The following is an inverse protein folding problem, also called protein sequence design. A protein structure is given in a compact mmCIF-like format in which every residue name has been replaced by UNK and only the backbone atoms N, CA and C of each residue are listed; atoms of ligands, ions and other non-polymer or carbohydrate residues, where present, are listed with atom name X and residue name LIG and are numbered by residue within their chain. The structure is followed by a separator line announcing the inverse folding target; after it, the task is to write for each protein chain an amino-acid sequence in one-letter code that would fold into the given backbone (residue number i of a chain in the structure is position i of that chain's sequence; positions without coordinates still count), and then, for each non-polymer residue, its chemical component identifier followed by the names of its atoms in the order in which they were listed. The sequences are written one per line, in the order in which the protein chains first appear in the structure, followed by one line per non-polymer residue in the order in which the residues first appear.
data_IF_357874740836
#
_entry.id   IF_357874740836
#
_cell.length_a   1.000
_cell.length_b   1.000
_cell.length_c   1.000
_cell.angle_alpha   90.00
_cell.angle_beta   90.00
_cell.angle_gamma   90.00
#
_symmetry.space_group_name_H-M   'P 1'
#
loop_
_entity.id
_entity.type
_entity.pdbx_description
1 polymer ?
#
# COMPACT_ATOMS: atom_id res chain seq x y z
N UNK A 1 10.34 -7.73 2.75
CA UNK A 1 9.45 -6.56 1.66
C UNK A 1 10.13 -7.05 0.14
N UNK A 2 10.90 -6.91 -0.10
CA UNK A 2 11.81 -8.12 -1.38
C UNK A 2 11.36 -9.56 -2.00
N UNK A 3 11.44 -10.20 -0.66
CA UNK A 3 11.16 -11.91 -0.85
C UNK A 3 9.47 -11.56 -0.99
N UNK A 4 8.54 -11.01 -0.07
CA UNK A 4 7.17 -10.67 -0.41
C UNK A 4 6.86 -10.47 -1.98
N UNK A 5 7.28 -9.68 -2.42
CA UNK A 5 6.84 -9.23 -3.52
C UNK A 5 7.61 -10.27 -4.44
N UNK A 6 8.12 -10.97 -4.24
CA UNK A 6 8.86 -11.85 -5.10
C UNK A 6 7.73 -12.75 -4.80
N UNK A 7 7.45 -13.35 -4.43
CA UNK A 7 6.79 -14.35 -3.99
C UNK A 7 5.24 -13.98 -4.01
N UNK A 8 4.36 -12.86 -4.41
CA UNK A 8 3.54 -12.00 -4.69
C UNK A 8 3.61 -12.58 -6.18
N UNK A 9 4.48 -12.46 -7.00
CA UNK A 9 4.01 -12.12 -8.19
C UNK A 9 4.64 -14.06 -8.57
N UNK A 10 5.34 -14.66 -8.24
CA UNK A 10 5.30 -16.67 -8.38
C UNK A 10 3.62 -16.98 -8.38
N UNK A 11 3.35 -16.31 -7.16
CA UNK A 11 1.98 -16.95 -6.64
C UNK A 11 0.69 -16.40 -7.73
N UNK A 12 0.87 -15.40 -8.65
CA UNK A 12 0.13 -14.67 -9.52
C UNK A 12 -0.50 -14.11 -8.84
N UNK A 13 -0.27 -12.94 -7.52
CA UNK A 13 -1.30 -11.92 -6.99
C UNK A 13 -0.81 -11.08 -7.96
N UNK A 14 -1.89 -10.41 -8.66
CA UNK A 14 -2.14 -9.74 -9.90
C UNK A 14 -2.64 -8.02 -9.04
N UNK A 15 -2.57 -7.64 -7.65
CA UNK A 15 -2.82 -6.01 -7.36
C UNK A 15 -2.26 -6.55 -6.09
N UNK A 16 -1.57 -5.01 -5.58
CA UNK A 16 -1.03 -5.00 -4.58
C UNK A 16 -1.19 -3.51 -4.41
N UNK A 17 -1.48 -2.92 -3.09
CA UNK A 17 -1.85 -1.65 -2.30
C UNK A 17 -0.65 -1.63 -0.92
N UNK A 18 0.36 -0.46 -0.72
CA UNK A 18 1.60 -0.21 -0.47
C UNK A 18 0.51 0.68 1.40
N UNK A 19 0.62 0.52 2.09
CA UNK A 19 1.00 1.02 3.41
C UNK A 19 2.32 1.64 3.60
N UNK A 20 2.48 2.64 3.85
CA UNK A 20 3.68 3.28 4.67
C UNK A 20 3.59 3.60 5.47
N UNK A 21 4.10 2.77 6.75
CA UNK A 21 3.79 2.67 8.07
C UNK A 21 4.78 3.24 8.52
N UNK A 22 4.56 3.98 10.03
CA UNK A 22 4.99 4.41 10.72
C UNK A 22 5.70 5.79 9.83
N UNK A 23 5.27 6.76 9.86
CA UNK A 23 5.38 7.87 9.29
C UNK A 23 5.15 8.83 10.62
N UNK A 24 4.67 9.41 11.27
CA UNK A 24 4.99 9.46 12.66
C UNK A 24 6.03 9.96 13.01
N UNK A 25 6.91 8.59 12.76
CA UNK A 25 8.59 8.68 13.34
C UNK A 25 9.43 9.98 12.77
N UNK A 26 9.22 9.80 11.10
CA UNK A 26 10.05 10.85 9.89
C UNK A 26 9.17 12.16 10.25
N UNK A 27 9.67 12.94 9.86
CA UNK A 27 9.42 14.35 10.21
C UNK A 27 10.12 15.36 8.75
N UNK A 28 10.99 14.27 7.60
CA UNK A 28 11.08 15.08 6.84
C UNK A 28 10.41 14.68 5.70
N UNK A 29 10.04 15.42 5.00
CA UNK A 29 8.95 14.60 3.77
C UNK A 29 9.52 14.04 2.42
N UNK A 30 10.81 14.90 2.35
CA UNK A 30 11.91 14.68 1.55
C UNK A 30 12.21 13.00 1.36
N UNK A 31 12.44 12.47 2.79
CA UNK A 31 12.72 10.94 3.05
C UNK A 31 11.86 10.38 3.16
N UNK A 32 10.38 10.66 3.39
CA UNK A 32 8.99 9.95 2.83
C UNK A 32 9.05 9.88 1.18
N UNK A 33 9.19 11.10 0.33
CA UNK A 33 9.18 10.55 -1.31
C UNK A 33 10.67 9.60 -1.47
N UNK A 34 11.53 9.95 -1.28
CA UNK A 34 12.50 9.22 -1.42
C UNK A 34 12.46 7.43 -1.28
N UNK A 35 11.54 7.12 0.00
CA UNK A 35 11.44 5.82 0.57
C UNK A 35 9.99 5.50 -0.36
N UNK A 36 9.26 5.83 -0.96
CA UNK A 36 7.79 5.82 -1.73
C UNK A 36 8.42 5.56 -3.16
N UNK A 37 9.58 6.23 -3.47
CA UNK A 37 10.15 5.65 -4.88
C UNK A 37 11.07 4.85 -5.07
N UNK A 38 11.70 4.59 -3.80
CA UNK A 38 12.64 3.39 -3.75
C UNK A 38 11.64 1.67 -3.74
N UNK A 39 9.97 1.72 -3.18
CA UNK A 39 9.14 1.01 -3.14
C UNK A 39 8.61 0.85 -4.49
N UNK A 40 7.91 2.43 -5.31
CA UNK A 40 7.80 2.27 -6.50
C UNK A 40 8.69 1.07 -7.55
N UNK A 41 10.13 1.60 -7.71
CA UNK A 41 10.82 1.24 -8.28
C UNK A 41 11.45 -0.39 -7.88
N UNK A 42 10.95 -0.98 -6.61
CA UNK A 42 11.62 -2.59 -6.20
C UNK A 42 9.79 -2.87 -7.06
N UNK A 43 8.88 -2.61 -6.76
CA UNK A 43 7.35 -3.19 -7.35
C UNK A 43 7.46 -3.15 -8.93
N UNK A 44 7.55 -2.25 -10.14
CA UNK A 44 8.08 -2.29 -11.13
C UNK A 44 9.37 -3.26 -11.65
N UNK A 45 10.38 -3.51 -10.57
CA UNK A 45 11.54 -4.59 -11.00
C UNK A 45 10.71 -6.08 -11.02
N UNK A 46 9.29 -6.28 -10.35
CA UNK A 46 8.67 -7.22 -9.94
C UNK A 46 7.76 -7.23 -11.26
N UNK A 47 7.49 -6.31 -11.90
CA UNK A 47 6.58 -6.60 -12.76
C UNK A 47 5.30 -6.60 -12.72
N UNK A 48 5.21 -5.32 -11.32
CA UNK A 48 4.06 -4.56 -11.23
C UNK A 48 3.74 -3.39 -11.44
N UNK A 49 2.41 -2.18 -11.58
CA UNK A 49 2.94 -0.82 -12.36
C UNK A 49 3.30 0.08 -10.59
N UNK A 50 4.04 -0.10 -10.96
CA UNK A 50 4.53 1.03 -9.35
C UNK A 50 4.05 2.31 -9.75
N UNK A 51 4.13 3.05 -10.47
CA UNK A 51 4.16 3.83 -10.80
C UNK A 51 2.07 4.43 -10.66
N UNK A 52 1.55 3.80 -11.21
CA UNK A 52 0.15 3.15 -11.00
C UNK A 52 -0.87 2.57 -9.69
N UNK A 53 0.39 2.22 -8.70
CA UNK A 53 -0.43 1.28 -7.86
C UNK A 53 -0.73 2.64 -6.65
N UNK A 54 -1.81 2.40 -5.67
CA UNK A 54 -1.89 3.07 -4.26
C UNK A 54 -0.52 2.69 -3.01
N UNK A 55 -0.29 3.69 -2.68
CA UNK A 55 0.87 4.00 -1.75
C UNK A 55 0.31 5.13 -0.96
N UNK A 56 -0.25 4.23 0.47
CA UNK A 56 -0.96 5.26 1.39
C UNK A 56 0.02 5.73 2.68
N UNK A 57 0.45 6.59 3.05
CA UNK A 57 1.31 7.08 4.07
C UNK A 57 0.83 7.35 5.28
N UNK A 58 0.74 6.41 6.17
CA UNK A 58 0.29 6.91 7.54
C UNK A 58 1.21 6.21 8.75
N UNK A 59 0.41 5.82 9.91
CA UNK A 59 0.77 5.47 11.43
C UNK A 59 -0.60 4.47 11.96
N UNK A 60 -0.44 3.43 11.57
CA UNK A 60 -1.09 2.39 12.69
C UNK A 60 -0.91 2.60 14.05
N UNK A 61 -0.36 2.47 14.40
CA UNK A 61 -0.26 3.40 15.69
C UNK A 61 -0.89 4.34 16.20
N UNK A 62 -0.97 5.44 15.62
CA UNK A 62 -1.81 6.66 15.87
C UNK A 62 -3.39 6.71 15.59
N UNK A 63 -3.72 5.29 15.03
CA UNK A 63 -5.01 5.18 14.13
C UNK A 63 -5.23 4.10 14.98
N UNK A 64 -4.85 2.86 15.70
CA UNK A 64 -4.49 2.06 17.21
C UNK A 64 -5.02 3.00 18.19
N UNK A 65 -3.83 4.11 18.48
CA UNK A 65 -4.06 5.03 19.62
C UNK A 65 -5.42 6.05 19.66
N UNK A 66 -5.90 6.21 18.56
CA UNK A 66 -7.33 7.07 18.55
C UNK A 66 -6.95 8.25 18.13
N UNK A 67 -6.20 8.33 17.29
CA UNK A 67 -5.96 9.93 16.67
C UNK A 67 -6.46 10.21 15.00
N UNK A 68 -7.43 10.99 15.16
CA UNK A 68 -8.70 11.11 14.02
C UNK A 68 -8.01 11.54 12.98
N UNK A 69 -6.60 12.32 13.22
CA UNK A 69 -6.00 12.67 12.05
C UNK A 69 -5.55 12.07 11.14
N UNK A 70 -4.81 12.86 9.80
CA UNK A 70 -4.47 12.35 8.48
C UNK A 70 -3.31 10.94 8.75
N UNK A 71 -2.52 10.62 9.71
CA UNK A 71 -1.52 9.80 9.73
C UNK A 71 -1.92 8.83 10.45
N UNK A 72 -3.31 8.92 11.54
CA UNK A 72 -4.31 8.14 11.99
C UNK A 72 -4.93 7.73 11.10
N UNK A 73 -6.81 7.57 11.86
CA UNK A 73 -7.90 6.86 11.22
C UNK A 73 -7.65 7.33 9.85
N UNK A 74 -8.04 8.43 9.59
CA UNK A 74 -7.61 8.65 7.96
C UNK A 74 -6.95 8.09 6.80
N UNK A 75 -5.64 7.79 7.49
CA UNK A 75 -4.92 6.85 6.36
C UNK A 75 -5.38 5.90 6.77
N UNK A 76 -6.32 5.00 7.67
CA UNK A 76 -6.48 3.56 7.42
C UNK A 76 -7.92 3.80 6.53
N UNK A 77 -8.67 4.88 6.75
CA UNK A 77 -9.87 4.98 5.40
C UNK A 77 -9.27 4.81 4.31
N UNK A 78 -8.36 5.73 3.99
CA UNK A 78 -7.68 5.27 2.66
C UNK A 78 -6.92 4.62 2.08
N UNK A 79 -6.40 3.72 3.03
CA UNK A 79 -6.19 2.48 2.93
C UNK A 79 -7.18 1.67 2.47
N UNK A 80 -8.53 1.99 3.01
CA UNK A 80 -9.47 0.76 2.56
C UNK A 80 -10.72 1.75 1.62
N UNK A 81 -10.21 2.75 1.23
CA UNK A 81 -10.86 3.10 -0.42
C UNK A 81 -9.86 2.64 -1.35
N UNK A 82 -8.31 3.03 -1.25
CA UNK A 82 -8.11 2.19 -1.55
C UNK A 82 -7.76 0.86 -2.33
N UNK A 83 -8.00 0.07 -1.47
CA UNK A 83 -8.54 -0.93 -1.55
C UNK A 83 -9.41 -1.69 -2.18
N UNK A 84 -10.72 -0.71 -1.85
CA UNK A 84 -11.88 -1.21 -2.42
C UNK A 84 -12.39 -0.64 -4.26
N UNK A 85 -11.04 0.50 -4.63
CA UNK A 85 -11.62 1.41 -5.69
C UNK A 85 -10.42 0.73 -6.91
N UNK A 86 -8.98 -0.05 -6.34
CA UNK A 86 -7.77 -0.69 -6.73
C UNK A 86 -8.27 -2.28 -6.97
N UNK A 87 -8.75 -2.83 -6.27
CA UNK A 87 -8.75 -4.43 -6.03
C UNK A 87 -10.41 -4.37 -6.79
N UNK A 88 -10.69 -4.87 -8.23
CA UNK A 88 -11.58 -5.41 -8.81
C UNK A 88 -12.30 -6.36 -8.01
N UNK A 89 -13.55 -6.35 -7.66
CA UNK A 89 -14.48 -7.53 -6.57
C UNK A 89 -14.31 -9.18 -7.82
N UNK A 90 -13.45 -10.21 -7.42
CA UNK A 90 -13.17 -11.30 -8.06
C UNK A 90 -14.22 -11.80 -8.75
N UNK A 91 -14.52 -12.13 -10.38
CA UNK A 91 -15.30 -12.66 -10.61
C UNK A 91 -15.77 -13.92 -10.31
N UNK A 92 -17.34 -14.08 -9.83
CA UNK A 92 -17.82 -15.17 -9.04
C UNK A 92 -17.55 -16.38 -9.96
N UNK A 93 -17.41 -17.99 -9.54
CA UNK A 93 -17.32 -18.98 -10.46
C UNK A 93 -19.11 -18.99 -10.38
N UNK A 94 -19.27 -18.79 -11.81
CA UNK A 94 -20.98 -19.58 -12.12
C UNK A 94 -20.64 -21.06 -12.72
N UNK A 95 -20.49 -21.50 -11.15
CA UNK A 95 -21.07 -22.96 -11.78
C UNK A 95 -22.04 -23.63 -12.71
N UNK A 96 -21.89 -23.78 -13.91
CA UNK A 96 -22.42 -24.97 -14.89
C UNK A 96 -22.61 -26.02 -14.21
#
# INVERSE_FOLDING_TARGET
TREHILLARQVGVPYIVVFLNKCDLVDDEELLELVEMEVRELLSKYEFPGDDLPIIKGSARKALDGDTGPLGEQAIMALAEALDSYIPTPERAVDG
#
